data_IF_895895509851
#
_entry.id   IF_895895509851
#
_cell.length_a   1.000
_cell.length_b   1.000
_cell.length_c   1.000
_cell.angle_alpha   90.00
_cell.angle_beta   90.00
_cell.angle_gamma   90.00
#
_symmetry.space_group_name_H-M   'P 1'
#
loop_
_entity.id
_entity.type
_entity.pdbx_description
1 polymer ?
#
# COMPACT_ATOMS: atom_id res chain seq x y z
N UNK A 1 16.29 -21.80 0.08
CA UNK A 1 16.20 -21.98 -1.32
C UNK A 1 14.88 -20.31 -1.68
N UNK A 2 15.36 -19.61 -2.58
CA UNK A 2 14.92 -18.23 -3.07
C UNK A 2 12.92 -18.75 -3.66
N UNK A 3 12.44 -18.17 -4.07
CA UNK A 3 10.90 -18.46 -4.22
C UNK A 3 10.57 -18.63 -5.75
N UNK A 4 10.40 -19.75 -6.31
CA UNK A 4 10.45 -20.10 -7.64
C UNK A 4 8.64 -19.57 -8.35
N UNK A 5 8.17 -19.26 -7.36
CA UNK A 5 6.62 -19.05 -7.95
C UNK A 5 6.63 -17.37 -6.97
N UNK A 6 5.71 -16.69 -8.09
CA UNK A 6 5.16 -15.58 -7.14
C UNK A 6 3.55 -15.90 -6.41
N UNK A 7 3.82 -15.14 -5.27
CA UNK A 7 2.51 -15.52 -4.80
C UNK A 7 1.46 -14.66 -4.88
N UNK A 8 0.41 -14.61 -4.60
CA UNK A 8 -1.06 -13.82 -4.91
C UNK A 8 -0.82 -12.63 -4.22
N UNK A 9 -1.48 -11.63 -4.75
CA UNK A 9 -1.41 -9.96 -4.70
C UNK A 9 -0.11 -9.94 -3.45
N UNK A 10 0.98 -10.70 -4.40
CA UNK A 10 2.27 -9.94 -3.60
C UNK A 10 3.50 -9.68 -4.11
N UNK A 11 4.29 -8.23 -3.93
CA UNK A 11 4.97 -8.14 -5.03
C UNK A 11 6.40 -7.84 -3.85
N UNK A 12 7.18 -8.24 -4.20
CA UNK A 12 8.76 -8.70 -3.75
C UNK A 12 9.73 -8.47 -4.74
N UNK A 13 11.35 -8.01 -3.98
CA UNK A 13 12.00 -8.17 -5.21
C UNK A 13 12.94 -9.52 -5.65
N UNK A 14 13.06 -9.16 -6.92
CA UNK A 14 13.82 -10.08 -7.35
C UNK A 14 15.51 -10.67 -6.61
N UNK A 15 16.03 -11.87 -7.21
CA UNK A 15 17.49 -12.40 -6.81
C UNK A 15 18.43 -11.02 -6.67
N UNK A 16 18.11 -10.15 -8.02
CA UNK A 16 18.87 -9.35 -8.73
C UNK A 16 18.81 -7.71 -7.69
N UNK A 17 17.56 -7.63 -6.56
CA UNK A 17 17.36 -6.81 -6.22
C UNK A 17 16.07 -5.75 -6.74
N UNK A 18 16.18 -5.79 -8.16
CA UNK A 18 15.09 -5.16 -8.81
C UNK A 18 13.32 -6.03 -8.43
N UNK A 19 12.40 -4.85 -8.61
CA UNK A 19 11.10 -5.63 -8.38
C UNK A 19 10.37 -5.71 -9.81
N UNK A 20 10.84 -4.75 -10.49
CA UNK A 20 10.14 -5.28 -12.01
C UNK A 20 10.82 -4.70 -13.27
N UNK A 21 12.62 -5.26 -13.34
CA UNK A 21 13.05 -4.92 -14.73
C UNK A 21 12.98 -6.04 -15.41
N UNK A 22 13.27 -5.29 -16.79
CA UNK A 22 13.34 -6.54 -17.71
C UNK A 22 11.93 -7.51 -18.54
N UNK A 23 10.76 -6.61 -17.80
CA UNK A 23 9.35 -7.54 -18.14
C UNK A 23 9.01 -7.78 -16.95
N UNK A 24 10.24 -8.47 -16.22
CA UNK A 24 9.31 -9.13 -14.92
C UNK A 24 8.20 -8.97 -14.01
N UNK A 25 7.88 -7.54 -14.67
CA UNK A 25 6.56 -6.94 -13.90
C UNK A 25 5.20 -7.85 -14.57
N UNK A 26 5.51 -8.34 -15.61
CA UNK A 26 4.35 -8.91 -16.55
C UNK A 26 2.95 -9.73 -15.58
N UNK A 27 3.56 -10.38 -14.47
CA UNK A 27 2.90 -11.37 -13.70
C UNK A 27 2.18 -10.50 -12.62
N UNK A 28 2.26 -9.29 -12.51
CA UNK A 28 1.13 -8.29 -12.03
C UNK A 28 -0.18 -8.53 -12.50
N UNK A 29 0.18 -8.39 -14.11
CA UNK A 29 -1.17 -8.14 -15.15
C UNK A 29 -2.22 -9.56 -15.07
N UNK A 30 -1.24 -10.93 -14.81
CA UNK A 30 -1.99 -12.01 -14.61
C UNK A 30 -3.68 -12.16 -14.25
N UNK A 31 -4.63 -12.30 -14.65
CA UNK A 31 -6.19 -12.38 -13.93
C UNK A 31 -5.60 -13.77 -12.39
N UNK A 32 -5.07 -14.43 -12.71
CA UNK A 32 -5.06 -14.63 -11.58
C UNK A 32 -4.27 -14.65 -10.33
N UNK A 33 -3.52 -13.47 -10.42
CA UNK A 33 -2.46 -12.77 -9.30
C UNK A 33 -3.83 -12.43 -8.61
N UNK A 34 -4.32 -10.96 -8.53
CA UNK A 34 -5.58 -10.49 -7.73
C UNK A 34 -6.82 -11.05 -8.64
N UNK A 35 -7.48 -11.05 -7.91
CA UNK A 35 -9.03 -10.80 -7.97
C UNK A 35 -9.61 -9.44 -8.12
N UNK A 36 -9.67 -8.83 -9.50
CA UNK A 36 -10.55 -7.39 -10.39
C UNK A 36 -9.28 -5.95 -9.30
N UNK A 37 -8.04 -6.30 -9.28
CA UNK A 37 -7.37 -5.14 -8.73
C UNK A 37 -7.42 -3.69 -8.96
N UNK A 38 -8.29 -3.67 -10.06
CA UNK A 38 -8.70 -2.46 -10.86
C UNK A 38 -9.99 -1.96 -9.99
N UNK A 39 -10.77 -2.73 -8.89
CA UNK A 39 -11.64 -2.12 -8.34
C UNK A 39 -10.53 -1.39 -6.96
N UNK A 40 -9.89 -1.97 -6.82
CA UNK A 40 -9.31 -1.61 -5.33
C UNK A 40 -8.27 -0.10 -6.16
N UNK A 41 -7.44 -0.02 -7.02
CA UNK A 41 -7.03 0.88 -7.90
C UNK A 41 -7.83 2.73 -7.52
N UNK A 42 -9.31 2.26 -8.99
CA UNK A 42 -9.83 3.32 -8.66
C UNK A 42 -10.73 3.89 -7.64
N UNK A 43 -10.76 3.04 -6.20
CA UNK A 43 -11.30 3.51 -5.23
C UNK A 43 -10.00 4.60 -4.63
N UNK A 44 -8.49 3.92 -4.89
CA UNK A 44 -7.56 4.48 -4.17
C UNK A 44 -7.72 6.12 -5.09
N UNK A 45 -7.27 5.85 -6.28
CA UNK A 45 -7.67 7.19 -7.43
C UNK A 45 -8.51 8.20 -6.63
N UNK A 46 -9.90 7.88 -6.65
CA UNK A 46 -10.24 8.62 -6.15
C UNK A 46 -10.33 9.50 -5.04
N UNK A 47 -9.55 8.56 -3.49
CA UNK A 47 -9.97 9.35 -2.32
C UNK A 47 -8.30 9.90 -2.85
N UNK A 48 -7.40 9.83 -3.64
CA UNK A 48 -6.04 10.71 -4.49
C UNK A 48 -6.95 12.10 -4.32
N UNK A 49 -7.54 11.89 -5.74
CA UNK A 49 -8.18 13.31 -5.92
C UNK A 49 -9.46 14.09 -5.11
N UNK A 50 -9.46 13.33 -3.97
CA UNK A 50 -10.52 14.14 -2.82
C UNK A 50 -9.32 14.93 -2.10
N UNK A 51 -8.18 13.83 -1.54
CA UNK A 51 -7.19 14.81 -0.64
C UNK A 51 -6.29 16.07 -1.47
N UNK A 52 -6.21 15.75 -2.73
CA UNK A 52 -5.79 16.83 -3.66
C UNK A 52 -6.40 18.16 -3.46
N UNK A 53 -8.14 17.64 -3.85
CA UNK A 53 -9.27 18.87 -3.25
C UNK A 53 -8.64 19.23 -1.89
N UNK A 54 -8.79 18.80 -1.10
CA UNK A 54 -8.88 19.32 0.28
C UNK A 54 -7.20 19.76 0.71
N UNK A 55 -6.25 19.93 -0.08
CA UNK A 55 -5.12 20.74 -0.32
C UNK A 55 -5.31 21.73 -0.71
N UNK A 56 -6.27 22.22 -1.47
CA UNK A 56 -6.67 23.79 -1.75
C UNK A 56 -7.37 24.17 -0.32
N UNK A 57 -7.92 23.92 0.59
CA UNK A 57 -8.36 24.62 1.31
C UNK A 57 -7.39 24.38 2.84
N UNK A 58 -6.50 22.70 3.03
CA UNK A 58 -5.72 23.03 4.12
C UNK A 58 -3.68 22.64 3.14
N UNK A 59 -3.07 23.84 3.37
CA UNK A 59 -1.83 23.61 2.95
C UNK A 59 -1.19 22.82 3.74
N UNK A 60 -0.61 21.95 2.59
CA UNK A 60 -0.02 20.38 3.11
C UNK A 60 1.83 20.87 3.47
N UNK A 61 1.72 21.44 4.87
CA UNK A 61 2.88 21.74 6.66
C UNK A 61 2.61 20.77 7.21
N UNK A 62 3.65 20.86 8.03
CA UNK A 62 3.99 20.39 9.38
C UNK A 62 3.00 21.64 10.74
N UNK A 63 2.77 22.56 10.03
CA UNK A 63 2.03 23.30 11.12
C UNK A 63 0.44 23.20 10.75
N UNK A 64 -0.27 22.40 9.81
CA UNK A 64 -1.27 22.22 9.66
C UNK A 64 -1.86 20.32 10.27
N UNK A 65 -0.76 19.82 10.84
CA UNK A 65 -0.86 18.54 11.01
C UNK A 65 -2.13 17.98 11.81
N UNK A 66 -2.64 18.95 12.92
CA UNK A 66 -3.31 19.09 13.98
C UNK A 66 -4.86 19.73 13.26
N UNK A 67 -5.14 20.10 12.08
CA UNK A 67 -6.36 20.36 11.61
C UNK A 67 -7.49 19.11 11.52
N UNK A 68 -8.61 19.37 11.52
CA UNK A 68 -9.74 18.70 11.89
C UNK A 68 -10.82 18.96 11.11
N UNK A 69 -11.44 18.22 10.50
CA UNK A 69 -12.96 18.59 9.76
C UNK A 69 -13.88 17.61 9.83
N UNK A 70 -15.40 17.88 9.13
CA UNK A 70 -16.11 16.77 8.84
C UNK A 70 -15.39 16.14 7.10
N UNK A 71 -15.07 16.65 6.59
CA UNK A 71 -13.99 16.35 5.17
C UNK A 71 -12.81 15.36 5.41
N UNK A 72 -11.98 16.08 6.52
CA UNK A 72 -10.65 15.18 7.08
C UNK A 72 -11.65 13.78 7.64
N UNK A 73 -12.00 13.61 8.07
CA UNK A 73 -12.92 12.66 8.59
C UNK A 73 -13.49 11.89 7.79
N UNK A 74 -14.57 12.10 6.82
CA UNK A 74 -15.26 11.38 5.78
C UNK A 74 -13.90 10.91 4.86
N UNK A 75 -12.98 11.32 4.72
CA UNK A 75 -11.80 11.11 4.05
C UNK A 75 -11.28 10.32 4.72
N UNK A 76 -10.68 9.88 6.04
CA UNK A 76 -10.52 9.22 6.55
C UNK A 76 -11.13 7.66 6.39
N UNK A 77 -12.20 8.03 7.27
CA UNK A 77 -13.30 6.71 7.34
C UNK A 77 -12.97 6.42 6.00
N UNK A 78 -12.83 6.44 4.26
CA UNK A 78 -13.23 5.99 3.21
C UNK A 78 -11.57 5.16 3.23
N UNK A 79 -10.95 5.87 3.47
CA UNK A 79 -9.29 5.22 3.58
C UNK A 79 -9.37 4.01 4.41
N UNK A 80 -10.22 3.74 5.56
CA UNK A 80 -9.26 3.22 6.18
C UNK A 80 -10.29 1.80 5.61
N UNK A 81 -11.46 2.16 5.10
CA UNK A 81 -12.48 0.93 4.85
C UNK A 81 -11.33 0.34 3.63
N UNK A 82 -11.33 1.05 2.76
CA UNK A 82 -9.92 0.75 1.81
C UNK A 82 -8.87 -0.29 2.24
N UNK A 83 -8.47 0.33 3.15
CA UNK A 83 -7.37 -0.61 3.50
C UNK A 83 -7.59 -1.71 4.41
N UNK A 84 -8.95 -1.91 5.28
CA UNK A 84 -9.28 -3.37 5.49
C UNK A 84 -9.62 -3.91 4.28
N UNK A 85 -10.52 -3.52 3.07
CA UNK A 85 -10.56 -4.40 2.15
C UNK A 85 -9.39 -4.58 1.52
N UNK A 86 -8.47 -3.99 1.29
CA UNK A 86 -7.16 -4.71 0.85
C UNK A 86 -6.73 -5.66 1.31
N UNK A 87 -6.29 -5.45 3.03
CA UNK A 87 -5.87 -6.24 3.60
C UNK A 87 -6.47 -8.02 3.86
N UNK A 88 -8.55 -7.50 3.80
CA UNK A 88 -9.07 -8.57 3.89
C UNK A 88 -8.65 -9.55 2.53
N UNK A 89 -8.57 -8.89 1.14
CA UNK A 89 -8.10 -9.28 0.05
C UNK A 89 -7.05 -10.63 -0.15
N UNK A 90 -6.00 -9.71 0.96
CA UNK A 90 -4.76 -10.31 0.87
C UNK A 90 -4.99 -11.19 1.82
N UNK A 91 -5.27 -11.71 2.65
CA UNK A 91 -5.76 -12.86 3.54
C UNK A 91 -5.94 -14.00 3.12
N UNK A 92 -7.58 -13.52 1.91
CA UNK A 92 -8.65 -14.81 1.59
C UNK A 92 -8.25 -15.37 0.42
N UNK A 93 -7.67 -14.37 -0.65
CA UNK A 93 -7.16 -14.82 -1.52
C UNK A 93 -5.04 -15.99 -1.80
N UNK A 94 -4.88 -15.93 -0.34
CA UNK A 94 -3.86 -16.65 0.55
C UNK A 94 -4.94 -17.80 1.31
N UNK A 95 -5.79 -18.13 0.93
CA UNK A 95 -6.37 -19.13 2.01
C UNK A 95 -6.32 -19.09 3.24
N UNK A 96 -6.44 -18.20 3.65
CA UNK A 96 -6.33 -17.66 5.53
C UNK A 96 -7.87 -18.28 6.29
N UNK A 97 -7.53 -18.95 7.14
CA UNK A 97 -8.54 -19.70 7.77
C UNK A 97 -9.94 -19.21 8.15
N UNK A 98 -9.50 -17.67 8.37
CA UNK A 98 -11.26 -17.05 9.02
C UNK A 98 -11.63 -16.78 7.70
N UNK A 99 -13.24 -15.96 8.04
CA UNK A 99 -14.20 -15.72 7.00
C UNK A 99 -13.73 -14.07 7.54
N UNK A 100 -13.93 -12.89 6.28
CA UNK A 100 -13.98 -11.68 6.27
C UNK A 100 -14.36 -11.41 7.27
N UNK A 101 -15.42 -11.43 8.06
CA UNK A 101 -16.00 -10.99 9.12
C UNK A 101 -15.70 -11.28 10.36
N UNK A 102 -15.00 -12.13 10.38
CA UNK A 102 -14.14 -12.73 11.85
C UNK A 102 -12.81 -12.11 11.74
N UNK A 103 -12.39 -10.75 10.52
CA UNK A 103 -10.77 -10.83 10.44
C UNK A 103 -11.18 -9.20 11.55
N UNK A 104 -9.60 -9.63 12.77
CA UNK A 104 -9.38 -8.22 13.20
C UNK A 104 -8.24 -7.99 12.77
N UNK A 105 -7.88 -6.54 13.48
CA UNK A 105 -6.29 -5.82 13.04
C UNK A 105 -5.41 -6.97 13.26
N UNK A 106 -5.27 -7.80 14.56
CA UNK A 106 -4.27 -8.92 14.87
C UNK A 106 -4.21 -9.69 13.73
N UNK A 107 -5.16 -10.16 13.08
CA UNK A 107 -5.04 -11.24 11.59
C UNK A 107 -4.04 -10.28 10.22
N UNK A 108 -4.57 -8.90 10.41
CA UNK A 108 -4.25 -8.06 9.52
C UNK A 108 -2.74 -7.35 9.50
N UNK A 109 -2.08 -7.38 11.14
CA UNK A 109 -0.89 -7.36 11.08
C UNK A 109 0.16 -8.65 10.41
N UNK A 110 -0.33 -9.78 9.84
CA UNK A 110 0.02 -11.19 9.46
C UNK A 110 0.67 -10.77 7.89
N UNK A 111 -0.20 -9.78 7.22
CA UNK A 111 0.63 -9.25 6.36
C UNK A 111 1.50 -8.59 5.98
N UNK A 112 2.27 -7.95 7.40
CA UNK A 112 3.74 -7.98 7.34
C UNK A 112 4.92 -8.70 7.15
N UNK A 113 4.50 -10.33 7.51
CA UNK A 113 5.49 -11.27 6.87
C UNK A 113 5.20 -11.77 5.60
N UNK A 114 4.08 -11.11 4.92
CA UNK A 114 4.75 -10.79 2.84
C UNK A 114 4.72 -9.99 2.58
N UNK A 115 4.24 -8.70 3.20
CA UNK A 115 4.53 -7.68 1.74
C UNK A 115 5.21 -6.48 2.98
N UNK A 116 6.19 -6.79 4.10
CA UNK A 116 6.97 -5.58 4.55
C UNK A 116 7.01 -4.45 4.40
N UNK A 117 5.19 -4.51 4.94
CA UNK A 117 4.71 -2.98 4.69
C UNK A 117 5.21 -1.77 6.21
N UNK A 118 6.08 -2.43 6.91
CA UNK A 118 6.82 -1.40 7.86
C UNK A 118 7.95 -0.34 7.57
N UNK A 119 8.82 -1.37 6.45
CA UNK A 119 9.62 -0.83 5.06
C UNK A 119 9.37 -0.06 4.75
N UNK A 120 8.05 0.41 4.26
CA UNK A 120 7.51 1.82 3.21
C UNK A 120 7.98 2.84 3.82
N UNK A 121 8.37 3.77 2.62
CA UNK A 121 8.26 5.36 2.78
C UNK A 121 7.01 5.68 1.75
N UNK A 122 6.59 6.51 2.36
CA UNK A 122 5.45 7.42 1.20
C UNK A 122 5.90 9.22 1.36
N UNK A 123 6.06 9.37 0.53
CA UNK A 123 6.61 11.55 0.36
C UNK A 123 5.49 11.78 -0.46
N UNK A 124 5.01 13.24 0.48
CA UNK A 124 4.15 14.27 -0.01
C UNK A 124 5.09 15.04 -0.70
N UNK A 125 4.75 14.91 -2.30
CA UNK A 125 5.27 16.12 -2.75
C UNK A 125 4.86 17.51 -2.69
N UNK A 126 4.98 18.76 -2.77
CA UNK A 126 4.83 20.32 -2.30
C UNK A 126 4.85 20.36 -0.77
N UNK A 127 5.52 19.33 0.31
CA UNK A 127 5.49 19.70 1.20
C UNK A 127 5.95 20.62 2.28
N UNK A 128 5.39 21.50 2.89
CA UNK A 128 6.24 22.68 3.87
C UNK A 128 6.45 21.94 5.23
N UNK A 129 8.18 21.58 4.99
CA UNK A 129 8.88 21.29 6.87
C UNK A 129 9.14 19.38 6.74
N UNK A 130 8.91 19.28 7.37
CA UNK A 130 9.97 18.07 7.74
C UNK A 130 9.37 16.64 8.03
N UNK A 131 7.87 17.05 8.03
CA UNK A 131 7.11 15.95 7.93
C UNK A 131 6.16 15.05 7.06
N UNK A 132 6.79 15.53 5.85
CA UNK A 132 6.40 15.27 4.69
C UNK A 132 6.37 13.66 4.03
N UNK A 133 6.96 13.06 4.55
CA UNK A 133 8.10 11.41 4.27
C UNK A 133 6.57 10.83 5.78
N UNK A 134 5.99 9.88 5.55
CA UNK A 134 5.59 9.05 5.99
C UNK A 134 5.78 7.67 6.09
N UNK A 135 5.65 6.78 7.54
CA UNK A 135 6.17 5.41 7.46
C UNK A 135 4.91 4.73 8.23
N UNK A 136 3.78 4.94 7.82
CA UNK A 136 2.16 4.47 8.81
C UNK A 136 2.43 3.27 9.09
N UNK A 137 3.03 2.35 8.35
CA UNK A 137 2.84 0.81 8.95
C UNK A 137 4.19 0.29 9.91
N UNK A 138 4.98 1.35 10.14
CA UNK A 138 6.63 1.12 11.22
C UNK A 138 6.19 0.54 12.42
N UNK A 139 5.33 0.61 12.75
CA UNK A 139 4.72 -0.04 14.34
C UNK A 139 4.22 -1.77 14.46
N UNK A 140 4.29 -2.07 12.87
CA UNK A 140 3.99 -3.47 12.57
C UNK A 140 5.23 -4.18 12.48
N UNK A 141 6.58 -3.58 12.33
CA UNK A 141 7.96 -3.98 12.25
C UNK A 141 8.47 -4.85 13.48
N UNK A 142 7.89 -4.11 14.69
CA UNK A 142 8.45 -4.50 15.53
C UNK A 142 7.97 -5.56 16.39
N UNK A 143 8.82 -6.45 17.14
CA UNK A 143 8.44 -8.21 18.05
C UNK A 143 6.72 -7.36 19.03
N UNK A 144 6.75 -6.06 19.21
CA UNK A 144 5.96 -6.01 19.89
C UNK A 144 4.33 -5.70 19.08
N UNK A 145 3.17 -6.31 19.69
CA UNK A 145 2.00 -5.86 19.31
C UNK A 145 1.53 -4.72 19.00
N UNK A 146 2.06 -4.10 18.76
CA UNK A 146 2.04 -2.12 18.75
C UNK A 146 1.03 -1.94 17.44
N UNK A 147 -0.43 -1.44 18.45
CA UNK A 147 -1.47 -0.74 17.44
C UNK A 147 -0.84 0.07 16.67
N UNK A 148 -1.54 0.65 15.44
CA UNK A 148 -1.29 1.31 14.49
C UNK A 148 -2.52 2.76 15.08
N UNK A 149 -1.36 4.11 15.37
CA UNK A 149 -1.89 4.94 15.94
C UNK A 149 -3.00 5.67 15.30
N UNK A 150 -2.89 5.63 13.70
CA UNK A 150 -3.60 6.40 12.82
C UNK A 150 -5.20 5.49 13.29
N UNK A 151 -4.68 4.18 13.04
CA UNK A 151 -6.18 3.08 12.92
C UNK A 151 -6.60 3.52 14.32
N UNK A 152 -6.15 4.12 15.76
CA UNK A 152 -6.69 3.97 16.86
C UNK A 152 -7.47 5.38 16.82
N UNK A 153 -6.88 6.10 16.42
CA UNK A 153 -7.10 7.56 16.07
C UNK A 153 -8.99 7.66 15.37
N UNK A 154 -8.54 6.75 14.40
CA UNK A 154 -9.75 6.38 13.10
C UNK A 154 -11.26 5.90 14.17
N UNK A 155 -10.91 4.77 14.69
CA UNK A 155 -11.52 3.55 15.35
C UNK A 155 -12.30 4.44 16.75
N UNK A 156 -11.67 5.48 17.18
CA UNK A 156 -11.97 6.18 18.40
C UNK A 156 -13.33 7.37 17.99
N UNK A 157 -12.72 7.75 16.64
CA UNK A 157 -13.62 9.30 15.87
C UNK A 157 -14.88 8.19 15.17
N UNK A 158 -14.57 6.99 14.91
CA UNK A 158 -16.02 6.10 14.31
C UNK A 158 -16.38 5.92 15.30
N UNK A 159 -16.44 5.45 16.55
CA UNK A 159 -17.47 5.16 17.50
C UNK A 159 -17.68 5.85 18.88
N UNK A 160 -17.17 6.80 18.46
CA UNK A 160 -17.64 7.69 19.49
C UNK A 160 -16.99 9.08 19.18
N UNK A 161 -18.07 9.85 17.57
CA UNK A 161 -17.87 10.42 16.80
C UNK A 161 -18.06 12.13 17.52
N UNK A 162 -19.45 11.98 18.40
CA UNK A 162 -19.44 13.29 19.27
C UNK A 162 -18.50 13.65 20.23
N UNK A 163 -17.22 12.91 20.77
CA UNK A 163 -16.48 13.01 21.94
C UNK A 163 -14.91 12.86 20.96
N UNK A 164 -14.81 12.22 20.09
CA UNK A 164 -13.69 12.00 19.64
C UNK A 164 -13.83 12.40 18.02
N UNK A 165 -14.24 13.45 17.46
CA UNK A 165 -14.32 13.59 16.33
C UNK A 165 -13.31 14.54 15.88
N UNK A 166 -12.36 15.13 16.76
CA UNK A 166 -11.05 15.98 16.93
C UNK A 166 -9.85 14.90 16.43
N UNK A 167 -10.07 13.92 16.96
CA UNK A 167 -8.95 12.77 16.76
C UNK A 167 -8.76 12.71 15.48
N UNK A 168 -9.84 12.94 14.61
CA UNK A 168 -9.58 12.58 12.81
C UNK A 168 -8.70 14.01 12.35
N UNK A 169 -7.79 14.30 12.83
CA UNK A 169 -6.97 15.02 12.13
C UNK A 169 -6.07 15.22 10.88
N UNK A 170 -5.46 15.74 10.00
CA UNK A 170 -4.64 16.31 8.78
C UNK A 170 -3.95 14.53 9.06
N UNK A 171 -3.02 14.86 10.07
CA UNK A 171 -1.71 13.96 10.36
C UNK A 171 -2.59 12.55 10.54
N UNK A 172 -3.55 12.25 10.79
CA UNK A 172 -4.01 10.99 10.74
C UNK A 172 -5.04 10.44 9.66
N UNK A 173 -5.08 11.34 8.61
CA UNK A 173 -5.65 11.14 7.46
C UNK A 173 -4.28 10.65 6.40
N UNK A 174 -3.31 11.59 6.91
CA UNK A 174 -2.03 11.67 6.15
C UNK A 174 -1.89 10.15 6.34
N UNK A 175 -1.52 9.85 7.23
CA UNK A 175 -1.10 8.14 7.59
C UNK A 175 -2.05 7.24 7.31
N UNK A 176 -3.01 7.64 7.06
CA UNK A 176 -4.09 6.63 6.61
C UNK A 176 -3.93 6.21 4.66
N UNK A 177 -3.78 7.51 4.47
CA UNK A 177 -3.46 7.52 2.84
C UNK A 177 -2.43 6.97 2.48
N UNK A 178 -1.13 7.63 2.95
CA UNK A 178 -0.07 7.36 2.91
C UNK A 178 0.13 5.69 2.75
N UNK A 179 -0.41 5.17 4.24
CA UNK A 179 -0.61 3.61 3.96
C UNK A 179 -1.53 2.36 3.18
N UNK A 180 -2.55 3.17 2.76
CA UNK A 180 -3.28 2.75 1.65
C UNK A 180 -2.15 2.18 0.24
N UNK A 181 -1.89 3.75 0.17
CA UNK A 181 -0.42 3.85 -1.08
C UNK A 181 0.53 2.91 -1.06
N UNK A 182 1.46 2.95 0.60
CA UNK A 182 2.36 1.84 0.20
C UNK A 182 1.76 0.47 0.50
N UNK A 183 0.83 0.20 0.89
CA UNK A 183 -0.30 -1.40 0.87
C UNK A 183 -0.43 -1.58 -0.87
N UNK A 184 -0.93 -1.19 -1.19
CA UNK A 184 -1.27 -0.95 -3.42
C UNK A 184 -0.15 -1.51 -3.50
N UNK A 185 1.15 -0.21 -3.58
CA UNK A 185 2.54 -0.64 -4.00
C UNK A 185 2.65 -2.03 -3.81
N UNK A 186 2.36 -2.60 -2.56
CA UNK A 186 3.23 -3.68 -1.96
C UNK A 186 2.67 -4.89 -2.72
N UNK A 187 1.16 -4.59 -3.12
CA UNK A 187 0.50 -5.78 -4.26
C UNK A 187 1.11 -5.92 -5.30
N UNK A 188 1.27 -4.48 -6.24
CA UNK A 188 0.66 -4.02 -7.25
C UNK A 188 1.86 -3.08 -8.08
N UNK A 189 3.24 -2.90 -7.23
CA UNK A 189 4.15 -2.21 -7.33
C UNK A 189 3.59 -0.46 -8.23
N UNK A 190 3.99 -0.43 -9.38
CA UNK A 190 3.33 0.89 -9.59
C UNK A 190 2.31 0.54 -11.12
N UNK A 191 1.51 -0.47 -10.53
CA UNK A 191 0.51 -1.00 -11.79
C UNK A 191 -1.17 -0.32 -11.51
N UNK A 192 -1.90 0.66 -12.52
CA UNK A 192 -2.68 0.80 -11.90
C UNK A 192 -3.78 0.44 -12.88
N UNK A 193 -3.29 -0.62 -13.63
CA UNK A 193 -4.53 -1.61 -14.30
C UNK A 193 -5.41 -0.76 -15.25
N UNK A 194 -5.23 0.48 -15.39
CA UNK A 194 -5.64 1.60 -16.60
C UNK A 194 -6.09 0.37 -17.92
N UNK A 195 -7.00 0.91 -18.24
CA UNK A 195 -7.22 0.07 -19.38
C UNK A 195 -6.81 0.30 -21.15
N UNK A 196 -5.78 1.58 -21.06
CA UNK A 196 -4.96 1.92 -21.92
C UNK A 196 -3.84 1.41 -22.15
N UNK A 197 -3.43 1.13 -23.29
CA UNK A 197 -2.18 0.37 -23.97
C UNK A 197 -0.75 0.90 -23.23
N UNK A 198 -0.27 0.46 -22.61
CA UNK A 198 1.26 0.68 -22.04
C UNK A 198 2.13 1.02 -23.22
N UNK A 199 2.24 2.47 -23.21
CA UNK A 199 3.15 3.00 -24.05
C UNK A 199 4.74 3.51 -23.60
N UNK A 200 5.28 2.76 -24.16
CA UNK A 200 6.85 3.20 -24.13
C UNK A 200 7.05 4.51 -24.24
N UNK A 201 7.15 5.64 -23.72
CA UNK A 201 7.51 7.47 -22.69
C UNK A 201 9.07 7.10 -22.84
N UNK A 202 9.57 7.87 -23.98
CA UNK A 202 11.18 8.56 -23.75
C UNK A 202 10.96 9.82 -22.70
N UNK A 203 10.46 9.50 -21.63
CA UNK A 203 10.31 10.36 -20.68
C UNK A 203 11.35 10.57 -19.57
N UNK A 204 12.85 10.90 -19.54
CA UNK A 204 13.99 11.08 -18.52
C UNK A 204 12.31 11.73 -17.08
N UNK A 205 12.31 11.43 -16.32
CA UNK A 205 11.35 11.47 -15.22
C UNK A 205 12.33 12.83 -14.02
N UNK A 206 12.29 13.65 -14.96
CA UNK A 206 12.87 15.11 -14.56
C UNK A 206 11.59 15.80 -14.10
N UNK A 207 11.59 15.83 -12.80
CA UNK A 207 10.46 16.29 -11.99
C UNK A 207 11.32 17.54 -10.97
N UNK A 208 10.99 18.29 -10.42
CA UNK A 208 11.78 18.82 -9.15
C UNK A 208 11.45 18.28 -7.89
N UNK A 209 10.78 17.17 -7.90
CA UNK A 209 10.49 16.06 -6.86
C UNK A 209 11.50 14.90 -7.09
N UNK A 210 11.58 14.70 -8.19
CA UNK A 210 12.42 12.86 -8.00
C UNK A 210 13.64 13.29 -7.98
N UNK A 211 14.73 13.64 -7.22
CA UNK A 211 15.97 13.81 -6.63
C UNK A 211 15.96 12.99 -5.64
N UNK A 212 14.82 12.71 -4.85
CA UNK A 212 14.45 12.20 -3.88
C UNK A 212 15.02 10.45 -3.46
N UNK A 213 15.45 9.97 -4.76
CA UNK A 213 15.83 8.32 -4.86
C UNK A 213 14.44 7.50 -4.94
N UNK A 214 13.34 8.17 -4.69
CA UNK A 214 12.00 7.28 -4.34
C UNK A 214 11.64 6.96 -6.12
N UNK A 215 10.71 6.50 -6.01
CA UNK A 215 9.63 5.77 -7.24
C UNK A 215 8.54 6.80 -7.21
N UNK A 216 7.66 6.85 -8.22
CA UNK A 216 6.32 7.14 -8.17
C UNK A 216 5.72 6.57 -7.91
N UNK A 217 4.41 6.67 -7.16
CA UNK A 217 3.64 5.61 -6.60
C UNK A 217 2.30 5.58 -8.11
N UNK A 218 1.35 4.77 -7.60
CA UNK A 218 0.11 4.34 -8.35
C UNK A 218 -0.72 5.76 -8.26
N UNK A 219 -1.17 6.34 -9.20
CA UNK A 219 -1.64 7.82 -9.22
C UNK A 219 -0.83 8.96 -9.38
N UNK A 220 0.67 8.62 -9.79
CA UNK A 220 1.18 9.81 -9.85
C UNK A 220 1.62 10.67 -9.11
N UNK A 221 0.75 10.97 -7.87
CA UNK A 221 0.99 12.00 -6.76
C UNK A 221 2.22 11.55 -6.03
N UNK A 222 2.27 10.63 -5.05
CA UNK A 222 3.06 10.14 -4.06
C UNK A 222 3.92 9.61 -4.44
N UNK A 223 5.36 9.74 -4.01
CA UNK A 223 6.59 9.63 -3.77
C UNK A 223 6.53 8.09 -3.13
N UNK A 224 7.29 6.95 -3.36
CA UNK A 224 7.04 5.33 -2.48
C UNK A 224 9.01 5.20 -2.80
N UNK A 225 9.41 4.95 -1.36
CA UNK A 225 10.34 4.26 -1.61
C UNK A 225 10.05 2.91 -0.84
N UNK A 226 10.90 1.79 -2.10
CA UNK A 226 10.56 -0.10 -1.53
C UNK A 226 11.26 -0.30 -0.73
N UNK A 227 10.87 -1.35 0.19
CA UNK A 227 11.77 -2.15 1.14
C UNK A 227 13.39 -2.80 -0.16
N UNK A 228 14.29 -2.58 0.56
CA UNK A 228 15.67 -3.26 0.10
C UNK A 228 16.37 -4.28 0.62
N UNK A 229 15.87 -4.72 1.69
CA UNK A 229 16.11 -5.51 2.67
C UNK A 229 15.48 -6.75 2.69
N UNK A 230 14.98 -7.00 1.67
CA UNK A 230 14.42 -8.56 1.32
C UNK A 230 15.57 -9.93 1.61
N UNK A 231 15.37 -10.97 2.47
CA UNK A 231 16.31 -12.01 2.47
C UNK A 231 16.54 -12.56 1.46
N UNK A 232 17.99 -13.27 0.97
CA UNK A 232 17.34 -14.46 -0.39
C UNK A 232 16.82 -15.33 -0.41
N UNK A 233 16.37 -15.51 0.46
CA UNK A 233 15.34 -16.62 0.43
C UNK A 233 14.37 -16.43 0.26
N UNK A 234 13.73 -15.11 0.81
CA UNK A 234 12.26 -14.63 0.34
C UNK A 234 11.96 -13.70 -0.76
N UNK A 235 13.07 -13.52 -1.96
CA UNK A 235 13.08 -12.88 -3.29
C UNK A 235 12.97 -14.05 -4.04
N UNK A 236 12.42 -13.34 -5.23
CA UNK A 236 11.73 -14.22 -6.27
C UNK A 236 13.04 -14.32 -7.24
N UNK A 237 12.87 -15.72 -8.16
CA UNK A 237 13.79 -16.37 -8.63
C UNK A 237 12.99 -17.25 -9.60
N UNK A 238 11.82 -16.71 -10.68
CA UNK A 238 11.11 -17.38 -11.51
C UNK A 238 11.31 -17.09 -12.84
N UNK A 239 11.24 -17.49 -13.70
CA UNK A 239 10.73 -17.29 -15.04
C UNK A 239 9.38 -17.25 -15.38
N UNK A 240 9.11 -15.90 -15.77
CA UNK A 240 7.55 -16.05 -15.48
C UNK A 240 7.16 -16.33 -17.39
N UNK A 241 7.99 -16.41 -18.33
CA UNK A 241 7.67 -17.08 -19.45
C UNK A 241 7.28 -18.10 -19.72
N UNK A 242 7.88 -19.04 -18.54
CA UNK A 242 7.58 -20.42 -18.50
C UNK A 242 6.71 -20.76 -17.55
N UNK A 243 6.22 -20.08 -15.94
CA UNK A 243 5.02 -20.14 -15.56
C UNK A 243 3.82 -19.86 -16.32
N UNK A 244 3.80 -18.07 -16.98
CA UNK A 244 2.51 -18.12 -17.67
C UNK A 244 1.81 -19.29 -18.76
N UNK A 245 2.75 -20.37 -18.97
CA UNK A 245 1.62 -21.35 -19.35
C UNK A 245 0.99 -22.02 -18.63
N UNK A 246 1.40 -22.21 -17.01
CA UNK A 246 0.55 -23.22 -16.56
C UNK A 246 -0.44 -22.71 -15.75
N UNK A 247 -1.58 -23.65 -15.56
CA UNK A 247 -2.93 -23.53 -15.35
C UNK A 247 -3.13 -22.44 -13.79
N UNK A 248 -1.91 -22.58 -13.11
CA UNK A 248 -2.04 -22.04 -12.31
C UNK A 248 -0.02 -21.47 -11.95
N UNK A 249 0.06 -20.45 -12.45
CA UNK A 249 1.69 -19.63 -11.91
C UNK A 249 1.59 -19.31 -10.65
N UNK A 250 0.78 -19.18 -9.96
CA UNK A 250 1.05 -18.57 -8.64
C UNK A 250 0.80 -19.59 -7.35
N UNK A 251 1.29 -19.82 -6.24
CA UNK A 251 1.35 -20.27 -5.08
C UNK A 251 0.51 -18.76 -3.80
N UNK A 252 0.35 -19.56 -2.98
CA UNK A 252 -0.42 -18.68 -2.03
C UNK A 252 0.94 -18.53 -0.69
N UNK A 253 0.95 -17.46 -0.12
CA UNK A 253 1.39 -17.19 1.17
C UNK A 253 0.65 -18.18 2.73
N UNK A 254 1.73 -18.59 3.19
CA UNK A 254 0.86 -19.17 4.41
C UNK A 254 1.24 -18.17 5.91
N UNK A 255 -0.46 -17.33 5.47
CA UNK A 255 -0.27 -16.21 6.71
C UNK A 255 -0.36 -17.06 7.78
N UNK A 256 -0.85 -18.40 7.78
CA UNK A 256 -1.36 -19.16 8.86
C UNK A 256 -0.36 -19.64 10.17
N UNK A 257 0.68 -19.52 9.61
CA UNK A 257 2.04 -20.18 10.12
C UNK A 257 2.74 -19.18 10.67
N UNK A 258 2.02 -18.22 10.91
CA UNK A 258 2.51 -16.90 11.91
C UNK A 258 1.53 -16.44 13.03
N UNK A 259 0.16 -16.86 12.86
CA UNK A 259 -0.59 -16.07 13.21
C UNK A 259 -0.55 -16.91 14.97
#
# INVERSE_FOLDING_TARGET
MSVTKPYRRTCRQFVDGSYAEGGRWQYLLHKKFANEPQHFIRAFLMLQDDLEELFTFIEPADQNLNAYSHRTQQLLTRCCIEIEANLTAILLENNYPKTSSDLTMKDYKLVEFSHRLSHYRVRIPGWRGTQGTRMPFSPWGGSTQDPLPWYQAYNQAKHDRHAHFHLATFDVLLDAICGLAALLAAQFHQEDYSPQEKTLGVGASYSYDTDDGMSTSIGGFFRIEFPTNYPFSERYDFDWEALRQLPDPFDEFDHAAYA
#
